data_IF_532963538131
#
_entry.id   IF_532963538131
#
_cell.length_a   1.000
_cell.length_b   1.000
_cell.length_c   1.000
_cell.angle_alpha   90.00
_cell.angle_beta   90.00
_cell.angle_gamma   90.00
#
_symmetry.space_group_name_H-M   'P 1'
#
loop_
_entity.id
_entity.type
_entity.pdbx_description
1 polymer ?
#
# COMPACT_ATOMS: atom_id res chain seq x y z
N UNK A 1 12.33 5.65 38.75
CA UNK A 1 11.48 4.89 39.33
C UNK A 1 13.01 3.74 40.03
N UNK A 2 12.29 3.14 40.91
CA UNK A 2 12.89 2.48 42.09
C UNK A 2 12.39 0.81 41.78
N UNK A 3 12.99 -0.17 40.81
CA UNK A 3 12.41 -1.45 40.43
C UNK A 3 12.44 -2.33 41.75
N UNK A 4 11.42 -2.59 41.95
CA UNK A 4 10.95 -3.58 43.04
C UNK A 4 11.06 -5.45 43.07
N UNK A 5 12.57 -5.51 42.99
CA UNK A 5 12.31 -6.99 43.41
C UNK A 5 11.03 -7.80 43.95
N UNK A 6 10.92 -9.34 43.57
CA UNK A 6 10.42 -10.11 44.59
C UNK A 6 11.17 -10.26 45.51
N UNK A 7 10.40 -10.65 46.90
CA UNK A 7 10.90 -11.34 48.06
C UNK A 7 12.10 -12.68 47.85
N UNK A 8 12.51 -12.53 49.00
CA UNK A 8 13.95 -13.80 48.91
C UNK A 8 12.87 -14.96 48.97
N UNK A 9 11.86 -14.91 49.74
CA UNK A 9 10.93 -16.32 49.61
C UNK A 9 10.55 -16.66 48.49
N UNK A 10 9.88 -16.24 47.57
CA UNK A 10 9.39 -15.95 46.11
C UNK A 10 10.56 -16.43 45.04
N UNK A 11 11.80 -15.50 45.54
CA UNK A 11 12.80 -16.15 44.67
C UNK A 11 13.13 -17.03 44.66
N UNK A 12 13.60 -18.03 45.92
CA UNK A 12 13.98 -19.29 45.64
C UNK A 12 12.84 -20.42 45.94
N UNK A 13 11.99 -19.93 45.82
CA UNK A 13 10.41 -20.62 45.20
C UNK A 13 10.80 -21.29 43.33
N UNK A 14 11.66 -19.99 42.85
CA UNK A 14 11.06 -20.40 41.29
C UNK A 14 12.30 -21.53 40.91
N UNK A 15 11.94 -21.99 40.06
CA UNK A 15 12.59 -23.06 39.17
C UNK A 15 13.03 -23.08 37.86
N UNK A 16 12.12 -22.08 37.50
CA UNK A 16 12.76 -21.34 36.15
C UNK A 16 11.79 -19.67 36.12
N UNK A 17 12.27 -18.96 34.99
CA UNK A 17 11.86 -18.04 34.57
C UNK A 17 10.63 -18.22 33.28
N UNK A 18 9.29 -18.14 34.06
CA UNK A 18 8.19 -18.19 32.81
C UNK A 18 8.14 -17.81 31.44
N UNK A 19 9.28 -16.43 31.30
CA UNK A 19 8.97 -15.32 30.03
C UNK A 19 9.99 -16.85 29.28
N UNK A 20 11.21 -16.43 30.11
CA UNK A 20 12.08 -16.94 28.83
C UNK A 20 12.76 -18.49 28.94
N UNK A 21 12.11 -19.08 29.76
CA UNK A 21 12.61 -20.29 30.49
C UNK A 21 13.99 -20.43 30.41
N UNK A 22 14.71 -19.79 31.50
CA UNK A 22 15.86 -19.81 32.37
C UNK A 22 15.71 -20.54 33.51
N UNK A 23 15.98 -21.75 33.54
CA UNK A 23 16.18 -22.61 35.01
C UNK A 23 16.98 -21.58 35.89
N UNK A 24 16.35 -21.48 36.66
CA UNK A 24 17.09 -21.11 38.11
C UNK A 24 18.22 -22.47 38.85
N UNK A 25 18.95 -22.31 39.43
CA UNK A 25 20.09 -23.48 40.27
C UNK A 25 18.87 -23.78 41.59
N UNK A 26 18.95 -25.17 41.55
CA UNK A 26 17.79 -25.23 42.61
C UNK A 26 19.07 -25.66 43.80
N UNK A 27 18.15 -25.07 44.99
CA UNK A 27 18.77 -25.06 46.20
C UNK A 27 19.51 -26.43 46.69
N UNK A 28 21.10 -26.09 46.98
CA UNK A 28 21.60 -27.69 47.53
C UNK A 28 22.37 -28.01 46.90
N UNK A 29 22.36 -27.62 45.76
CA UNK A 29 22.79 -28.28 44.35
C UNK A 29 24.53 -28.46 44.32
N UNK A 30 24.81 -29.51 44.55
CA UNK A 30 26.78 -29.90 44.07
C UNK A 30 26.97 -30.73 42.83
N UNK A 31 28.12 -30.06 41.98
CA UNK A 31 28.79 -29.14 42.33
C UNK A 31 28.26 -27.57 41.71
N UNK A 32 28.31 -26.52 42.53
CA UNK A 32 27.41 -25.52 41.81
C UNK A 32 27.83 -24.59 40.91
N UNK A 33 29.14 -24.84 40.75
CA UNK A 33 29.75 -24.23 39.60
C UNK A 33 29.46 -24.82 38.24
N UNK A 34 28.84 -26.09 38.11
CA UNK A 34 28.77 -26.61 36.35
C UNK A 34 26.88 -25.90 36.61
N UNK A 35 25.55 -26.19 37.51
CA UNK A 35 24.42 -25.07 37.49
C UNK A 35 25.32 -23.96 37.19
N UNK A 36 25.67 -23.17 37.52
CA UNK A 36 26.03 -21.62 37.42
C UNK A 36 26.79 -21.65 35.98
N UNK A 37 27.37 -21.99 35.58
CA UNK A 37 27.93 -22.57 33.91
C UNK A 37 26.67 -22.71 32.82
N UNK A 38 25.77 -23.48 33.37
CA UNK A 38 24.49 -23.62 32.70
C UNK A 38 23.56 -22.68 32.56
N UNK A 39 23.18 -21.75 33.80
CA UNK A 39 22.34 -21.15 33.81
C UNK A 39 22.80 -19.50 33.25
N UNK A 40 24.54 -19.45 33.05
CA UNK A 40 25.00 -18.07 32.44
C UNK A 40 24.79 -18.63 31.30
N UNK A 41 25.35 -19.50 30.19
CA UNK A 41 25.36 -20.16 29.43
C UNK A 41 23.38 -20.00 28.39
N UNK A 42 22.54 -20.20 29.39
CA UNK A 42 20.95 -20.03 28.81
C UNK A 42 20.95 -18.30 28.65
N UNK A 43 21.38 -18.00 30.00
CA UNK A 43 21.28 -16.22 29.53
C UNK A 43 21.97 -16.24 28.91
N UNK A 44 23.16 -16.14 28.42
CA UNK A 44 24.05 -15.88 27.24
C UNK A 44 23.01 -15.80 25.77
N UNK A 45 22.44 -17.17 25.69
CA UNK A 45 21.72 -17.69 24.70
C UNK A 45 20.71 -16.47 24.15
N UNK A 46 19.50 -16.44 25.51
CA UNK A 46 18.39 -15.43 25.40
C UNK A 46 19.16 -13.95 25.24
N UNK A 47 19.84 -13.71 26.05
CA UNK A 47 20.93 -12.21 25.35
C UNK A 47 21.21 -11.82 24.09
N UNK A 48 21.72 -13.19 23.14
CA UNK A 48 22.74 -13.06 21.93
C UNK A 48 21.74 -12.40 21.12
N UNK A 49 20.76 -12.47 20.70
CA UNK A 49 19.94 -11.87 19.98
C UNK A 49 19.82 -10.03 20.39
N UNK A 50 20.02 -9.66 21.42
CA UNK A 50 20.06 -8.07 21.63
C UNK A 50 21.46 -7.75 21.78
N UNK A 51 22.21 -8.22 21.09
CA UNK A 51 24.22 -7.79 20.69
C UNK A 51 24.45 -7.99 19.43
N UNK A 52 22.96 -8.55 18.60
CA UNK A 52 23.57 -8.29 17.28
C UNK A 52 23.32 -6.86 16.89
N UNK A 53 24.53 -6.18 16.38
CA UNK A 53 24.56 -5.15 15.71
C UNK A 53 24.91 -4.08 16.56
N UNK A 54 25.52 -4.51 17.98
CA UNK A 54 25.31 -3.32 18.83
C UNK A 54 26.84 -2.37 18.86
N UNK A 55 26.59 -1.54 18.50
CA UNK A 55 27.57 -0.39 18.47
C UNK A 55 28.25 -0.20 20.08
N UNK A 56 30.02 -0.40 20.08
CA UNK A 56 30.66 -0.28 21.54
C UNK A 56 31.96 0.17 20.94
N UNK A 57 32.33 1.10 21.95
CA UNK A 57 33.92 1.69 21.65
C UNK A 57 34.83 0.45 21.88
N UNK A 58 35.54 0.57 20.71
CA UNK A 58 36.90 0.39 20.17
C UNK A 58 38.17 1.16 20.18
N UNK A 59 38.17 1.96 21.33
CA UNK A 59 39.69 3.18 20.93
C UNK A 59 38.88 4.72 21.33
N UNK A 60 39.97 5.41 21.64
CA UNK A 60 39.55 6.86 22.12
C UNK A 60 38.59 7.20 21.32
N UNK A 61 38.83 7.50 19.50
CA UNK A 61 37.96 8.14 18.79
C UNK A 61 37.63 6.90 17.88
N UNK A 62 37.32 5.32 18.23
CA UNK A 62 36.75 4.49 17.28
C UNK A 62 35.95 3.60 17.82
N UNK A 63 34.76 2.93 17.11
CA UNK A 63 33.79 2.29 17.27
C UNK A 63 33.98 0.92 16.86
N UNK A 64 34.02 -0.07 16.97
CA UNK A 64 33.25 -1.43 16.67
C UNK A 64 31.91 -1.87 16.94
N UNK A 65 31.38 -2.38 15.37
CA UNK A 65 30.00 -2.79 15.36
C UNK A 65 29.81 -4.46 15.26
N UNK A 66 28.78 -5.00 16.29
CA UNK A 66 28.94 -6.87 16.10
C UNK A 66 28.54 -7.29 15.17
N UNK A 67 28.39 -8.24 14.21
CA UNK A 67 28.10 -9.06 13.91
C UNK A 67 26.53 -9.45 14.42
N UNK A 68 25.71 -9.51 13.05
CA UNK A 68 24.13 -9.56 13.37
C UNK A 68 23.61 -9.77 12.05
N UNK A 69 22.34 -9.93 12.61
CA UNK A 69 21.36 -9.79 11.27
C UNK A 69 20.23 -9.01 11.40
N UNK A 70 20.05 -8.20 10.11
CA UNK A 70 18.82 -7.04 10.17
C UNK A 70 17.95 -7.54 8.68
N UNK A 71 16.92 -7.19 8.39
CA UNK A 71 16.43 -6.43 7.75
C UNK A 71 16.22 -5.47 7.09
N UNK A 72 16.57 -5.14 5.94
CA UNK A 72 16.12 -3.89 5.18
C UNK A 72 16.31 -3.96 3.75
N UNK A 73 14.92 -2.49 3.38
CA UNK A 73 13.50 -3.36 2.50
C UNK A 73 12.88 -4.54 2.65
N UNK A 74 13.15 -5.42 1.32
CA UNK A 74 12.78 -6.89 1.64
C UNK A 74 13.81 -8.05 1.37
N UNK A 75 14.84 -7.24 2.12
CA UNK A 75 16.09 -8.16 1.96
C UNK A 75 16.75 -8.80 3.88
N UNK A 76 16.87 -9.97 3.97
CA UNK A 76 17.45 -10.27 5.50
C UNK A 76 19.02 -10.24 4.66
N UNK A 77 19.91 -9.23 5.72
CA UNK A 77 21.30 -8.76 5.71
C UNK A 77 21.83 -9.44 6.52
N UNK A 78 23.00 -10.74 6.33
CA UNK A 78 24.03 -10.40 7.31
C UNK A 78 25.05 -9.82 7.47
N UNK A 79 25.25 -8.79 8.61
CA UNK A 79 26.31 -8.20 8.60
C UNK A 79 27.38 -8.87 9.42
N UNK A 80 28.88 -8.67 8.75
CA UNK A 80 29.71 -10.08 9.35
C UNK A 80 30.33 -8.94 10.62
N UNK A 81 30.17 -7.64 10.94
CA UNK A 81 30.72 -7.01 12.11
C UNK A 81 31.66 -5.77 11.58
N UNK A 82 32.27 -5.09 12.06
CA UNK A 82 33.66 -3.95 12.34
C UNK A 82 34.05 -3.58 13.30
N UNK A 83 35.13 -3.08 13.18
CA UNK A 83 36.09 -2.65 14.32
C UNK A 83 37.08 -1.32 13.72
N UNK A 84 37.32 -0.81 14.50
CA UNK A 84 37.91 0.24 14.29
C UNK A 84 38.21 1.56 13.21
N UNK A 85 36.33 1.63 12.97
CA UNK A 85 35.44 2.51 12.69
C UNK A 85 35.92 4.04 13.16
N UNK A 86 36.98 4.91 12.75
CA UNK A 86 36.81 6.57 12.98
C UNK A 86 35.77 7.26 13.03
N UNK A 87 35.62 7.94 14.79
CA UNK A 87 34.26 8.76 15.07
C UNK A 87 35.45 9.84 14.51
N UNK A 88 34.27 11.22 14.72
CA UNK A 88 34.92 12.57 14.07
C UNK A 88 35.00 12.85 15.39
N UNK A 89 35.88 13.72 15.90
CA UNK A 89 35.85 14.55 17.16
C UNK A 89 35.29 16.12 17.09
N UNK A 90 34.75 15.88 18.42
CA UNK A 90 33.59 17.73 18.66
C UNK A 90 32.61 17.60 17.86
N UNK A 91 31.88 16.31 17.30
CA UNK A 91 30.56 15.97 16.48
C UNK A 91 30.04 14.82 16.87
N UNK A 92 28.86 14.82 16.47
CA UNK A 92 28.21 13.59 16.84
C UNK A 92 28.52 12.68 15.34
N UNK A 93 28.44 11.59 15.41
CA UNK A 93 28.10 10.71 14.24
C UNK A 93 27.26 9.97 14.10
N UNK A 94 26.28 9.65 13.09
CA UNK A 94 25.72 8.83 13.07
C UNK A 94 26.03 6.63 12.11
N UNK A 95 25.46 6.47 12.84
CA UNK A 95 26.24 4.82 12.61
C UNK A 95 24.76 4.01 12.56
N UNK A 96 24.95 3.90 10.61
CA UNK A 96 23.95 3.05 10.22
C UNK A 96 24.65 1.95 9.41
N UNK A 97 23.64 0.66 8.96
CA UNK A 97 24.59 -0.30 7.80
C UNK A 97 23.24 0.46 6.36
N UNK A 98 23.57 0.35 5.63
CA UNK A 98 22.77 0.62 4.12
C UNK A 98 22.15 0.04 3.43
N UNK A 99 21.31 -0.25 2.40
CA UNK A 99 20.75 -1.20 1.61
C UNK A 99 21.57 -2.02 1.51
N UNK A 100 23.04 -2.28 1.03
CA UNK A 100 24.26 -2.73 0.72
C UNK A 100 24.89 -3.81 1.29
N UNK A 101 23.89 -3.46 2.99
CA UNK A 101 24.37 -4.28 4.16
C UNK A 101 26.08 -3.82 4.43
N UNK A 102 26.85 -2.44 4.21
CA UNK A 102 28.02 -1.85 4.55
C UNK A 102 27.28 -0.88 5.75
N UNK A 103 28.42 -0.85 6.51
CA UNK A 103 28.26 0.39 7.55
C UNK A 103 28.88 1.70 7.30
N UNK A 104 28.22 2.60 7.73
CA UNK A 104 28.21 3.77 7.31
C UNK A 104 28.10 4.88 8.34
N UNK A 105 29.10 5.93 8.45
CA UNK A 105 29.37 6.75 9.90
C UNK A 105 28.78 8.18 9.10
N UNK A 106 27.78 8.91 9.31
CA UNK A 106 27.44 9.86 9.24
C UNK A 106 27.73 11.43 9.75
N UNK A 107 28.17 12.45 9.96
CA UNK A 107 28.14 13.73 10.76
C UNK A 107 27.01 14.53 10.64
N UNK A 108 26.33 14.66 9.42
CA UNK A 108 25.41 15.19 9.10
C UNK A 108 23.88 14.90 9.67
N UNK A 109 23.42 13.34 9.31
CA UNK A 109 21.89 12.79 9.85
C UNK A 109 22.12 11.31 9.00
N UNK A 110 21.02 11.11 9.67
CA UNK A 110 20.90 9.65 8.85
C UNK A 110 20.23 9.74 7.42
N UNK A 111 20.06 8.71 6.86
CA UNK A 111 18.82 8.95 5.91
C UNK A 111 17.49 8.83 6.29
N UNK A 112 16.44 9.71 5.12
CA UNK A 112 15.46 10.02 5.39
C UNK A 112 14.78 8.66 5.66
N UNK A 113 14.90 8.26 4.22
CA UNK A 113 14.05 6.78 3.67
C UNK A 113 14.11 5.86 4.76
N UNK A 114 13.62 5.12 5.32
CA UNK A 114 13.84 3.93 6.70
C UNK A 114 13.65 2.65 5.97
N UNK A 115 13.45 2.38 4.54
CA UNK A 115 13.38 1.21 4.08
C UNK A 115 14.66 0.95 3.54
N UNK A 116 15.46 2.21 3.46
CA UNK A 116 17.25 1.90 2.35
C UNK A 116 18.17 1.75 3.71
N UNK A 117 17.74 1.68 5.17
CA UNK A 117 19.19 1.17 6.18
C UNK A 117 18.64 0.83 7.33
N UNK A 118 19.07 0.46 8.42
CA UNK A 118 18.68 0.31 9.51
C UNK A 118 19.68 1.43 10.30
N UNK A 119 19.16 2.20 11.44
CA UNK A 119 19.75 2.90 12.53
C UNK A 119 20.46 1.43 13.32
N UNK A 120 21.91 1.92 13.91
CA UNK A 120 22.85 1.42 14.77
C UNK A 120 22.85 2.17 15.89
N UNK A 121 23.34 3.30 15.58
CA UNK A 121 23.72 4.06 17.09
C UNK A 121 23.52 5.89 16.78
N UNK A 122 23.74 6.63 17.62
CA UNK A 122 24.34 8.26 17.74
C UNK A 122 25.71 7.90 18.84
N UNK A 123 26.62 8.39 18.55
CA UNK A 123 28.17 8.35 18.65
C UNK A 123 28.35 9.63 19.42
N UNK A 124 28.42 10.60 20.53
CA UNK A 124 29.08 12.04 20.31
C UNK A 124 30.39 11.67 21.11
N UNK A 125 31.51 12.89 20.08
CA UNK A 125 33.13 12.13 20.56
C UNK A 125 33.37 13.90 20.83
N UNK A 126 34.37 14.08 22.03
CA UNK A 126 34.26 15.58 22.47
C UNK A 126 35.84 15.56 23.35
N UNK A 127 36.63 16.09 22.90
CA UNK A 127 37.99 16.27 23.46
C UNK A 127 38.72 15.11 22.92
N UNK A 128 38.84 14.37 22.38
CA UNK A 128 39.72 13.40 21.80
C UNK A 128 38.95 12.02 22.36
N UNK A 129 37.61 11.78 22.90
CA UNK A 129 37.33 10.71 23.11
C UNK A 129 35.81 10.75 22.92
N UNK A 130 35.36 9.28 22.97
CA UNK A 130 33.76 9.18 23.14
C UNK A 130 33.26 9.22 24.46
N UNK A 131 31.99 10.09 24.35
CA UNK A 131 31.49 10.41 25.61
C UNK A 131 30.43 10.02 25.35
N UNK A 132 29.44 9.66 24.65
CA UNK A 132 28.03 8.82 24.95
C UNK A 132 27.96 7.46 23.06
N UNK A 133 27.54 6.94 23.60
CA UNK A 133 26.88 5.86 22.44
C UNK A 133 25.38 5.84 22.80
N UNK A 134 24.40 6.04 21.90
CA UNK A 134 23.28 6.07 21.95
C UNK A 134 22.74 5.09 20.98
N UNK A 135 22.24 3.77 21.25
CA UNK A 135 21.82 2.95 21.05
C UNK A 135 20.22 3.34 20.06
N UNK A 136 20.51 2.84 18.61
CA UNK A 136 19.35 3.63 18.12
C UNK A 136 18.51 2.15 17.06
N UNK A 137 19.15 0.81 17.20
CA UNK A 137 18.87 -0.32 16.67
C UNK A 137 17.03 -0.37 17.01
N UNK A 138 16.49 -0.24 18.35
CA UNK A 138 15.19 -0.55 18.33
C UNK A 138 13.89 0.66 17.46
N UNK A 139 15.14 1.26 17.29
CA UNK A 139 14.02 2.41 16.01
C UNK A 139 13.62 1.47 14.75
N UNK A 140 14.41 0.68 14.48
CA UNK A 140 13.99 -0.55 13.17
C UNK A 140 13.29 -1.93 13.58
N UNK A 141 13.27 -1.99 15.63
CA UNK A 141 12.76 -3.08 15.76
C UNK A 141 11.58 -4.47 15.56
N UNK A 142 10.63 -3.21 15.36
CA UNK A 142 9.22 -3.26 15.13
C UNK A 142 8.90 -2.18 13.91
N UNK A 143 9.12 -2.54 12.92
CA UNK A 143 9.06 -1.07 11.69
C UNK A 143 8.55 -2.04 11.14
N UNK A 144 7.75 -1.93 10.28
CA UNK A 144 6.87 -2.36 9.38
C UNK A 144 7.60 -1.65 7.64
N UNK A 145 8.24 -2.42 6.93
CA UNK A 145 8.94 -1.69 5.79
C UNK A 145 8.00 -0.91 4.61
N UNK A 146 6.85 -2.14 4.37
CA UNK A 146 5.99 -1.65 3.38
C UNK A 146 4.34 -1.94 3.93
N UNK A 147 3.11 -1.67 3.08
CA UNK A 147 2.09 -1.85 3.50
C UNK A 147 1.60 -3.60 2.88
N UNK A 148 2.65 -3.89 2.05
CA UNK A 148 2.31 -5.24 1.09
C UNK A 148 2.35 -6.41 2.00
N UNK A 149 3.46 -6.05 3.57
CA UNK A 149 3.77 -7.30 4.46
C UNK A 149 2.74 -7.18 5.58
N UNK A 150 1.49 -6.16 5.42
CA UNK A 150 0.75 -6.47 6.74
C UNK A 150 -0.50 -6.92 5.25
N UNK A 151 -0.61 -7.58 4.30
CA UNK A 151 -1.84 -8.05 3.18
C UNK A 151 -2.64 -6.99 3.52
N UNK A 152 -2.74 -5.18 3.65
CA UNK A 152 -3.71 -4.76 3.61
C UNK A 152 -3.81 -4.64 2.19
N UNK A 153 -5.09 -4.78 1.71
CA UNK A 153 -5.57 -4.83 -0.02
C UNK A 153 -5.07 -3.11 0.04
N UNK A 154 -4.36 -3.08 -1.29
CA UNK A 154 -4.20 -1.24 -1.90
C UNK A 154 -5.71 -1.01 -1.73
N UNK A 155 -6.03 0.22 -0.80
CA UNK A 155 -7.29 0.55 -0.92
C UNK A 155 -7.67 1.37 -2.07
N UNK A 156 -8.39 0.49 -3.19
CA UNK A 156 -9.00 0.76 -3.77
C UNK A 156 -10.00 2.40 -3.26
N UNK A 157 -9.56 3.41 -3.29
CA UNK A 157 -10.91 4.43 -3.14
C UNK A 157 -11.68 4.07 -4.12
N UNK A 158 -12.74 4.55 -4.21
CA UNK A 158 -14.18 4.09 -4.50
C UNK A 158 -14.10 4.25 -5.97
N UNK A 159 -14.34 3.02 -6.47
CA UNK A 159 -14.92 3.63 -8.00
C UNK A 159 -16.02 4.27 -8.07
N UNK A 160 -15.65 5.34 -8.68
CA UNK A 160 -16.55 6.54 -9.01
C UNK A 160 -17.31 6.18 -9.63
N UNK A 161 -18.64 6.58 -9.82
CA UNK A 161 -19.99 6.71 -11.19
C UNK A 161 -20.87 7.16 -10.86
N UNK A 162 -20.55 8.01 -12.52
CA UNK A 162 -21.75 9.03 -12.42
C UNK A 162 -22.60 8.06 -13.60
N UNK A 163 -23.74 9.01 -13.24
CA UNK A 163 -24.91 8.16 -13.53
C UNK A 163 -25.49 9.05 -14.18
N UNK A 164 -26.20 9.11 -15.49
CA UNK A 164 -27.54 10.05 -16.65
C UNK A 164 -28.43 8.71 -16.46
N UNK A 165 -29.97 9.38 -15.77
CA UNK A 165 -30.92 8.45 -16.10
C UNK A 165 -32.11 9.68 -16.97
N UNK A 166 -32.22 9.44 -17.87
CA UNK A 166 -33.75 9.74 -18.97
C UNK A 166 -34.78 9.19 -18.70
N UNK A 167 -35.38 9.87 -18.06
CA UNK A 167 -36.60 9.44 -18.14
C UNK A 167 -38.05 9.81 -18.75
N UNK A 168 -38.61 9.00 -18.78
CA UNK A 168 -39.69 8.80 -20.54
C UNK A 168 -39.37 8.43 -21.67
N UNK A 169 -39.64 9.20 -22.47
CA UNK A 169 -39.34 8.96 -24.05
C UNK A 169 -38.93 9.22 -24.61
N UNK A 170 -37.48 8.67 -25.41
CA UNK A 170 -36.61 10.13 -25.89
C UNK A 170 -36.93 9.62 -27.15
N UNK A 171 -37.43 11.24 -27.89
CA UNK A 171 -38.56 11.04 -29.14
C UNK A 171 -37.35 11.73 -30.30
N UNK A 172 -36.27 12.34 -29.63
CA UNK A 172 -35.18 13.01 -30.50
C UNK A 172 -33.74 13.44 -29.98
N UNK A 173 -32.93 13.47 -30.67
CA UNK A 173 -31.75 13.56 -29.99
C UNK A 173 -31.25 14.37 -28.83
N UNK A 174 -30.41 14.18 -28.26
CA UNK A 174 -30.22 15.12 -26.98
C UNK A 174 -28.41 15.09 -27.09
N UNK A 175 -28.05 16.38 -26.53
CA UNK A 175 -26.93 16.95 -26.82
C UNK A 175 -26.81 17.72 -25.32
N UNK A 176 -25.03 17.26 -24.73
CA UNK A 176 -24.49 18.09 -23.58
C UNK A 176 -25.32 17.92 -22.25
N UNK A 177 -25.64 16.82 -22.18
CA UNK A 177 -26.66 16.33 -20.89
C UNK A 177 -25.51 16.04 -19.47
N UNK A 178 -25.92 17.09 -18.95
CA UNK A 178 -25.15 16.89 -17.85
C UNK A 178 -25.22 15.34 -16.61
N UNK A 179 -24.13 14.75 -16.69
CA UNK A 179 -24.10 13.31 -15.36
C UNK A 179 -23.38 13.64 -14.63
N UNK A 180 -22.37 14.54 -14.23
CA UNK A 180 -22.05 14.66 -12.84
C UNK A 180 -20.32 15.80 -12.82
N UNK A 181 -20.01 15.55 -11.98
CA UNK A 181 -18.18 15.77 -11.57
C UNK A 181 -17.60 14.78 -11.57
N UNK A 182 -16.33 14.74 -11.76
CA UNK A 182 -14.96 14.11 -11.34
C UNK A 182 -14.53 14.26 -10.34
N UNK A 183 -14.83 13.78 -9.31
CA UNK A 183 -14.40 14.24 -7.50
C UNK A 183 -12.90 13.75 -7.75
N UNK A 184 -12.34 13.23 -8.47
CA UNK A 184 -10.86 12.28 -8.20
C UNK A 184 -10.11 12.12 -9.82
N UNK A 185 -9.17 12.30 -9.41
CA UNK A 185 -8.05 12.13 -10.36
C UNK A 185 -8.24 10.60 -11.07
N UNK A 186 -8.34 10.43 -11.85
CA UNK A 186 -8.61 8.83 -13.22
C UNK A 186 -8.46 8.34 -14.39
N UNK A 187 -9.06 7.55 -14.29
CA UNK A 187 -9.20 6.80 -15.66
C UNK A 187 -10.31 6.75 -15.86
N UNK A 188 -11.60 6.99 -17.03
CA UNK A 188 -12.33 6.24 -17.70
C UNK A 188 -12.34 4.70 -17.84
N UNK A 189 -13.15 3.54 -17.17
CA UNK A 189 -12.41 2.36 -18.03
C UNK A 189 -13.81 1.97 -18.15
N UNK A 190 -15.10 2.63 -18.26
CA UNK A 190 -16.27 1.88 -18.69
C UNK A 190 -17.35 3.07 -19.26
N UNK A 191 -18.01 2.98 -20.18
CA UNK A 191 -18.83 3.66 -20.76
C UNK A 191 -20.08 2.76 -20.81
N UNK A 192 -21.54 2.76 -20.01
CA UNK A 192 -22.10 1.64 -20.14
C UNK A 192 -23.51 2.68 -20.56
N UNK A 193 -24.10 1.92 -21.22
CA UNK A 193 -25.57 2.74 -21.65
C UNK A 193 -26.33 1.24 -21.97
N UNK A 194 -27.79 1.33 -21.07
CA UNK A 194 -28.68 0.53 -20.87
C UNK A 194 -30.32 1.60 -21.22
N UNK A 195 -31.22 0.32 -21.32
CA UNK A 195 -32.04 1.20 -21.99
C UNK A 195 -33.53 0.31 -21.42
N UNK A 196 -34.52 0.65 -20.74
CA UNK A 196 -35.27 0.10 -20.73
C UNK A 196 -36.64 -0.20 -21.02
N UNK A 197 -36.96 0.08 -22.37
CA UNK A 197 -37.17 -0.19 -23.58
C UNK A 197 -36.89 -0.09 -24.58
N UNK A 198 -36.65 -0.55 -25.62
CA UNK A 198 -35.95 -0.73 -26.91
C UNK A 198 -36.86 -0.18 -27.78
N UNK A 199 -36.72 0.25 -29.12
CA UNK A 199 -37.75 0.32 -30.58
C UNK A 199 -37.82 -0.96 -30.94
N UNK A 200 -38.79 -0.77 -31.31
CA UNK A 200 -38.78 -2.16 -32.88
C UNK A 200 -38.84 -1.47 -34.31
N UNK A 201 -37.98 -1.98 -35.28
CA UNK A 201 -37.51 -1.36 -36.38
C UNK A 201 -38.03 -2.31 -37.59
N UNK A 202 -38.24 -1.90 -38.69
CA UNK A 202 -37.35 -2.83 -39.56
C UNK A 202 -36.39 -2.58 -40.77
N UNK A 203 -35.58 -1.88 -40.06
CA UNK A 203 -33.95 -1.72 -40.67
C UNK A 203 -33.33 -1.49 -39.16
N UNK A 204 -31.78 -2.38 -39.49
CA UNK A 204 -30.74 -2.33 -38.56
C UNK A 204 -30.03 -1.05 -38.91
N UNK A 205 -30.21 0.31 -39.11
CA UNK A 205 -29.67 1.67 -39.85
C UNK A 205 -30.20 1.95 -38.18
N UNK A 206 -31.03 1.68 -37.78
CA UNK A 206 -31.95 2.74 -36.10
C UNK A 206 -30.74 2.54 -35.76
N UNK A 207 -30.45 3.08 -34.72
CA UNK A 207 -29.73 3.16 -33.45
C UNK A 207 -30.03 4.20 -32.39
N UNK A 208 -29.44 3.76 -31.33
CA UNK A 208 -29.14 4.77 -29.76
C UNK A 208 -27.64 4.86 -29.95
N UNK A 209 -26.88 5.96 -29.82
CA UNK A 209 -25.30 6.35 -29.23
C UNK A 209 -25.12 6.76 -28.23
N UNK A 210 -24.35 6.71 -26.98
CA UNK A 210 -24.21 7.66 -26.17
C UNK A 210 -22.35 7.82 -26.21
N UNK A 211 -22.15 9.15 -26.44
CA UNK A 211 -20.83 10.11 -26.75
C UNK A 211 -20.89 10.51 -25.08
N UNK A 212 -19.60 10.08 -24.48
CA UNK A 212 -19.32 10.68 -23.05
C UNK A 212 -18.54 11.74 -23.25
N UNK A 213 -18.79 12.56 -22.49
CA UNK A 213 -17.81 13.81 -23.20
C UNK A 213 -17.11 14.31 -21.82
N UNK A 214 -15.84 15.13 -21.52
CA UNK A 214 -15.47 15.18 -20.79
C UNK A 214 -15.13 17.12 -21.22
N UNK A 215 -15.56 17.91 -20.15
CA UNK A 215 -15.41 19.12 -20.48
C UNK A 215 -15.69 19.51 -21.64
N UNK A 216 -16.63 18.89 -22.60
CA UNK A 216 -17.65 19.11 -23.77
C UNK A 216 -16.58 18.62 -25.08
N UNK A 217 -15.36 18.03 -24.22
CA UNK A 217 -14.52 17.11 -25.43
C UNK A 217 -14.94 15.49 -25.72
N UNK A 218 -15.57 15.09 -26.85
CA UNK A 218 -15.62 13.67 -26.83
C UNK A 218 -14.65 12.70 -26.19
N UNK A 219 -14.76 11.55 -25.54
CA UNK A 219 -14.16 10.93 -24.56
C UNK A 219 -13.68 9.39 -25.77
N UNK A 220 -15.56 8.86 -25.52
CA UNK A 220 -15.39 7.56 -25.97
C UNK A 220 -17.00 7.41 -26.40
N UNK A 221 -17.15 6.50 -27.83
CA UNK A 221 -18.63 6.67 -27.55
C UNK A 221 -19.17 5.57 -27.87
N UNK A 222 -19.96 4.92 -26.99
CA UNK A 222 -21.03 3.55 -27.18
C UNK A 222 -21.78 3.59 -28.18
N UNK A 223 -21.88 2.57 -29.08
CA UNK A 223 -23.24 2.25 -30.00
C UNK A 223 -23.45 0.94 -29.86
N UNK A 224 -24.42 0.59 -28.98
CA UNK A 224 -25.66 -0.32 -28.75
C UNK A 224 -26.57 -0.56 -30.30
N UNK A 225 -26.34 -1.41 -31.03
CA UNK A 225 -26.99 -1.98 -32.09
C UNK A 225 -28.18 -2.34 -31.54
N UNK A 226 -29.50 -2.04 -32.21
CA UNK A 226 -30.82 -2.41 -31.99
C UNK A 226 -30.95 -3.44 -32.62
N UNK A 227 -31.47 -4.52 -32.08
CA UNK A 227 -32.47 -5.80 -32.73
C UNK A 227 -33.73 -5.65 -33.57
N UNK A 228 -34.02 -6.19 -34.60
CA UNK A 228 -34.47 -6.21 -35.82
C UNK A 228 -36.21 -6.96 -35.15
N UNK A 229 -36.95 -7.14 -35.76
CA UNK A 229 -38.29 -7.46 -35.71
C UNK A 229 -38.15 -9.30 -35.49
N UNK A 230 -37.47 -9.84 -36.00
CA UNK A 230 -37.21 -11.28 -36.44
C UNK A 230 -36.80 -11.88 -35.01
N UNK A 231 -35.96 -11.11 -34.53
CA UNK A 231 -34.96 -11.51 -33.37
C UNK A 231 -33.75 -12.37 -33.88
N UNK A 232 -33.28 -11.79 -34.93
CA UNK A 232 -31.99 -12.75 -35.29
C UNK A 232 -31.19 -11.70 -35.90
N UNK A 233 -30.77 -11.03 -34.85
CA UNK A 233 -29.85 -10.23 -34.95
C UNK A 233 -29.36 -9.33 -33.67
N UNK A 234 -27.98 -9.98 -33.53
CA UNK A 234 -27.00 -9.05 -32.28
C UNK A 234 -27.60 -8.30 -30.98
N UNK A 235 -27.21 -8.90 -29.52
CA UNK A 235 -27.65 -8.25 -28.53
C UNK A 235 -28.08 -6.72 -28.37
N UNK A 236 -29.36 -6.02 -28.16
CA UNK A 236 -29.78 -5.03 -27.97
C UNK A 236 -29.50 -4.86 -26.24
N UNK A 237 -29.48 -3.61 -25.58
CA UNK A 237 -29.62 -3.62 -24.28
C UNK A 237 -30.83 -3.68 -23.69
N UNK A 238 -32.11 -4.47 -24.35
CA UNK A 238 -32.66 -5.41 -23.75
C UNK A 238 -33.71 -5.89 -24.80
N UNK A 239 -33.73 -7.45 -25.20
CA UNK A 239 -35.11 -7.74 -25.14
C UNK A 239 -35.20 -9.20 -24.04
N UNK A 240 -35.11 -9.24 -22.81
CA UNK A 240 -34.97 -10.45 -22.24
C UNK A 240 -33.74 -11.29 -21.36
N UNK A 241 -32.41 -10.68 -21.63
CA UNK A 241 -30.83 -11.07 -21.59
C UNK A 241 -30.56 -9.73 -20.42
N UNK A 242 -31.25 -8.64 -19.81
CA UNK A 242 -30.57 -8.09 -19.40
C UNK A 242 -28.64 -7.49 -19.37
N UNK A 243 -28.64 -7.68 -20.27
CA UNK A 243 -27.34 -7.11 -20.80
C UNK A 243 -27.17 -5.74 -21.49
N UNK A 244 -26.25 -4.64 -20.63
CA UNK A 244 -26.12 -3.47 -21.10
C UNK A 244 -24.87 -3.35 -22.09
N UNK A 245 -25.30 -2.36 -23.12
CA UNK A 245 -23.74 -2.19 -23.86
C UNK A 245 -22.81 -1.65 -23.27
N UNK A 246 -21.54 -2.54 -22.98
CA UNK A 246 -20.38 -1.76 -22.57
C UNK A 246 -19.57 -1.34 -23.63
N UNK A 247 -18.94 -0.18 -23.48
CA UNK A 247 -17.94 0.08 -23.73
C UNK A 247 -16.78 0.08 -22.89
N UNK A 248 -15.78 -0.36 -23.19
CA UNK A 248 -14.25 -1.03 -22.45
C UNK A 248 -12.87 0.06 -22.71
N UNK A 249 -13.13 1.15 -21.88
CA UNK A 249 -12.25 2.11 -22.68
C UNK A 249 -10.81 1.38 -22.41
N UNK A 250 -9.89 1.65 -22.92
CA UNK A 250 -8.49 1.02 -22.53
C UNK A 250 -7.91 1.47 -21.79
N UNK A 251 -8.31 2.56 -21.06
CA UNK A 251 -8.14 3.47 -19.73
C UNK A 251 -6.87 4.22 -20.06
N UNK A 252 -6.86 5.12 -21.10
CA UNK A 252 -6.12 5.80 -21.35
C UNK A 252 -6.58 7.43 -21.58
N UNK A 253 -8.18 7.02 -21.58
CA UNK A 253 -9.26 8.47 -20.99
C UNK A 253 -8.97 8.82 -19.68
N UNK A 254 -7.68 9.96 -19.29
CA UNK A 254 -7.72 10.40 -17.71
C UNK A 254 -8.77 11.61 -17.63
N UNK A 255 -9.20 11.56 -16.58
CA UNK A 255 -9.80 12.65 -16.19
C UNK A 255 -9.30 13.26 -14.73
N UNK A 256 -9.20 14.43 -14.58
CA UNK A 256 -8.85 15.39 -13.17
C UNK A 256 -10.20 15.43 -12.50
N UNK A 257 -9.93 15.54 -11.35
CA UNK A 257 -10.78 16.39 -10.05
C UNK A 257 -11.06 17.75 -10.60
N UNK A 258 -12.72 17.81 -10.42
CA UNK A 258 -13.54 19.00 -10.90
C UNK A 258 -13.97 19.02 -12.73
N UNK A 259 -13.69 17.85 -13.14
CA UNK A 259 -13.86 17.96 -14.64
C UNK A 259 -15.75 17.53 -15.09
N UNK A 260 -15.98 17.85 -15.96
CA UNK A 260 -17.49 18.12 -15.89
C UNK A 260 -17.92 16.74 -16.73
N UNK A 261 -18.23 15.69 -16.31
CA UNK A 261 -18.92 14.92 -17.52
C UNK A 261 -20.08 15.15 -17.75
N UNK A 262 -20.17 15.24 -19.30
CA UNK A 262 -21.88 15.08 -20.27
C UNK A 262 -22.02 14.10 -20.98
N UNK A 263 -23.10 14.06 -21.68
CA UNK A 263 -23.29 12.98 -22.73
C UNK A 263 -24.02 13.76 -23.97
N UNK A 264 -23.64 13.25 -25.12
CA UNK A 264 -24.52 13.51 -25.94
C UNK A 264 -25.47 11.52 -26.32
N UNK A 265 -27.01 11.99 -26.54
CA UNK A 265 -27.50 10.58 -27.28
C UNK A 265 -27.95 11.48 -28.38
N UNK A 266 -27.71 10.37 -29.47
CA UNK A 266 -27.59 10.42 -30.80
C UNK A 266 -28.69 9.01 -31.18
N UNK A 267 -30.04 9.80 -31.41
CA UNK A 267 -30.68 9.02 -32.23
C UNK A 267 -31.03 8.89 -33.33
N UNK A 268 -30.74 7.61 -33.95
CA UNK A 268 -30.64 7.54 -35.77
C UNK A 268 -32.34 6.76 -35.88
N UNK A 269 -33.17 7.45 -36.84
CA UNK A 269 -34.42 6.79 -37.14
C UNK A 269 -34.45 6.86 -38.70
N UNK A 270 -34.16 5.59 -39.60
CA UNK A 270 -33.94 5.55 -40.94
C UNK A 270 -35.18 4.90 -41.63
N UNK A 271 -35.40 3.79 -40.66
CA UNK A 271 -36.80 2.52 -40.86
C UNK A 271 -38.21 3.34 -40.18
N UNK A 272 -39.46 2.20 -40.30
CA UNK A 272 -40.63 2.36 -39.03
C UNK A 272 -40.77 1.97 -38.24
N UNK A 273 -40.28 2.62 -37.39
CA UNK A 273 -40.22 2.41 -35.82
C UNK A 273 -41.95 2.33 -35.01
N UNK A 274 -42.01 1.34 -34.03
CA UNK A 274 -42.97 1.00 -33.53
C UNK A 274 -42.44 1.57 -32.23
N UNK A 275 -42.65 2.51 -31.60
CA UNK A 275 -42.08 2.96 -30.00
C UNK A 275 -41.21 3.91 -30.16
N UNK A 276 -40.37 4.14 -28.89
CA UNK A 276 -40.08 4.81 -28.64
C UNK A 276 -38.86 4.01 -27.77
N UNK A 277 -37.23 4.91 -27.69
CA UNK A 277 -36.81 4.44 -25.88
C UNK A 277 -37.10 4.86 -25.37
N UNK A 278 -37.02 4.05 -24.02
CA UNK A 278 -37.46 4.66 -22.34
C UNK A 278 -36.66 4.00 -21.84
N UNK A 279 -36.44 4.82 -20.01
CA UNK A 279 -35.61 4.81 -19.63
C UNK A 279 -34.38 4.50 -19.68
N UNK A 280 -33.71 5.72 -20.57
CA UNK A 280 -32.12 5.32 -21.05
C UNK A 280 -31.54 5.71 -19.58
N UNK A 281 -30.52 5.10 -19.35
CA UNK A 281 -29.49 5.31 -18.40
C UNK A 281 -28.06 5.14 -18.79
N UNK A 282 -27.28 5.87 -18.55
CA UNK A 282 -25.49 5.98 -18.84
C UNK A 282 -25.17 6.05 -17.66
N UNK A 283 -23.97 5.22 -17.84
CA UNK A 283 -23.29 4.96 -16.55
C UNK A 283 -21.37 5.00 -17.13
N UNK A 284 -20.76 6.19 -16.39
CA UNK A 284 -19.45 6.94 -16.68
C UNK A 284 -18.82 5.93 -15.58
N UNK A 285 -17.90 5.07 -15.66
CA UNK A 285 -17.58 4.34 -14.48
C UNK A 285 -15.83 4.95 -14.50
N UNK A 286 -15.54 5.60 -13.82
CA UNK A 286 -14.08 5.98 -12.92
C UNK A 286 -13.09 5.71 -12.29
N UNK A 287 -11.98 5.15 -12.53
CA UNK A 287 -11.16 4.58 -11.63
C UNK A 287 -10.63 5.49 -10.85
N UNK A 288 -9.49 5.21 -9.99
CA UNK A 288 -8.36 6.51 -9.32
C UNK A 288 -7.25 5.72 -10.18
N UNK A 289 -6.34 7.15 -10.83
CA UNK A 289 -4.97 6.59 -10.80
C UNK A 289 -4.33 5.62 -10.08
N UNK A 290 -4.16 4.89 -10.37
CA UNK A 290 -2.51 4.15 -9.53
C UNK A 290 -1.46 4.84 -9.80
N UNK A 291 -1.69 5.75 -8.66
CA UNK A 291 0.02 6.18 -8.03
C UNK A 291 1.04 5.85 -8.18
N UNK A 292 1.50 5.20 -9.25
CA UNK A 292 2.57 4.51 -9.06
C UNK A 292 3.82 5.24 -8.10
#
# INVERSE_FOLDING_TARGET
>A
MSERYPNDTALLALTEDAATGVEYIPTGTTPYYLEFRKLLQRTLLAAERANDLRAYEDGDLSIGVRPGRCVIGNSVIGYAGSTLQSVTNNTTTYVYIDAGGTLQLSTSAMPTDRTAFIPIAEVVAAAGVITSIVDRRGEAFLAVPDNAHLNLPTVVHGVVHAVGVFEGDLTASQTDQLIGVVPIDGQVVGIILSVGANIDSDTDADSLTATAKVNGTALATVDPKITDLDGTGFRSTAQGDGTAATLKTDGTELVTKGDVLTVDLTRTVIGTVTGEFRHVVVLIVVEPSQQQ
#
